data_IF_609643838974
#
_entry.id   IF_609643838974
#
_cell.length_a   1.000
_cell.length_b   1.000
_cell.length_c   1.000
_cell.angle_alpha   90.00
_cell.angle_beta   90.00
_cell.angle_gamma   90.00
#
_symmetry.space_group_name_H-M   'P 1'
#
loop_
_entity.id
_entity.type
_entity.pdbx_description
1 polymer ?
#
# COMPACT_ATOMS: atom_id res chain seq x y z
N UNK A 1 -27.78 -8.97 2.66
CA UNK A 1 -26.62 -9.18 3.31
C UNK A 1 -25.53 -8.41 2.61
N UNK A 2 -24.08 -7.82 3.63
CA UNK A 2 -23.44 -7.07 3.38
C UNK A 2 -21.90 -8.23 2.53
N UNK A 3 -21.83 -7.51 1.45
CA UNK A 3 -20.84 -8.11 0.87
C UNK A 3 -19.71 -7.28 0.46
N UNK A 4 -18.78 -7.50 0.75
CA UNK A 4 -17.44 -6.60 0.46
C UNK A 4 -16.66 -6.69 -0.25
N UNK A 5 -15.97 -5.75 -1.45
CA UNK A 5 -15.91 -5.57 -2.41
C UNK A 5 -14.88 -5.14 -2.23
N UNK A 6 -13.48 -5.71 -3.15
CA UNK A 6 -12.20 -4.76 -3.43
C UNK A 6 -11.63 -4.73 -4.73
N UNK A 7 -11.07 -3.71 -5.19
CA UNK A 7 -10.25 -3.59 -6.12
C UNK A 7 -9.04 -3.13 -5.47
N UNK A 8 -7.40 -4.26 -6.31
CA UNK A 8 -6.14 -4.34 -6.21
C UNK A 8 -5.51 -3.26 -7.40
N UNK A 9 -5.01 -2.79 -7.35
CA UNK A 9 -3.64 -2.43 -8.35
C UNK A 9 -2.76 -1.52 -8.43
N UNK A 10 -1.84 -2.73 -8.75
CA UNK A 10 -0.07 -2.42 -8.68
C UNK A 10 0.49 -2.32 -9.80
N UNK A 11 0.85 -1.10 -10.55
CA UNK A 11 1.57 -0.59 -11.34
C UNK A 11 0.50 -0.64 -12.43
N UNK A 12 -0.42 0.04 -12.50
CA UNK A 12 -2.00 -0.47 -13.60
C UNK A 12 -2.33 -1.69 -14.12
N UNK A 13 -1.66 -2.88 -13.05
CA UNK A 13 -2.46 -4.00 -13.22
C UNK A 13 -3.37 -4.03 -12.27
N UNK A 14 -4.93 -4.65 -12.98
CA UNK A 14 -5.81 -4.75 -11.47
C UNK A 14 -6.00 -6.38 -11.21
N UNK A 15 -5.53 -6.93 -9.70
CA UNK A 15 -5.67 -7.83 -9.59
C UNK A 15 -7.17 -8.43 -9.01
N UNK A 16 -7.71 -9.48 -9.81
CA UNK A 16 -9.67 -9.55 -9.42
C UNK A 16 -9.87 -10.19 -8.07
N UNK A 17 -8.40 -10.81 -7.49
CA UNK A 17 -8.59 -11.46 -6.02
C UNK A 17 -7.70 -10.81 -5.31
N UNK A 18 -7.60 -10.99 -3.71
CA UNK A 18 -6.88 -11.27 -2.44
C UNK A 18 -7.26 -12.20 -1.76
N UNK A 19 -6.84 -12.98 -1.10
CA UNK A 19 -6.36 -14.01 -0.36
C UNK A 19 -6.93 -13.19 1.51
N UNK A 20 -6.11 -12.26 1.34
CA UNK A 20 -6.04 -11.37 2.96
C UNK A 20 -5.24 -9.91 2.25
N UNK A 21 -6.30 -9.40 3.58
CA UNK A 21 -5.46 -7.37 3.13
C UNK A 21 -5.55 -7.35 4.43
N UNK A 22 -4.47 -7.11 4.83
CA UNK A 22 -4.10 -6.48 6.61
C UNK A 22 -3.58 -4.65 5.93
N UNK A 23 -4.47 -3.87 6.63
CA UNK A 23 -4.03 -1.97 7.35
C UNK A 23 -3.82 -2.10 8.55
N UNK A 24 -2.95 -1.92 8.76
CA UNK A 24 -2.15 -1.09 9.89
C UNK A 24 -1.87 0.45 9.53
N UNK A 25 -2.38 1.11 10.69
CA UNK A 25 -2.42 2.27 11.19
C UNK A 25 -2.15 2.61 12.89
N UNK A 26 -1.27 3.70 12.62
CA UNK A 26 -0.36 4.02 14.07
C UNK A 26 -0.20 5.27 13.88
N UNK A 27 -0.58 6.17 15.58
CA UNK A 27 0.54 7.57 15.84
C UNK A 27 1.55 7.59 15.73
N UNK A 28 2.20 6.33 16.36
CA UNK A 28 3.43 5.91 16.98
C UNK A 28 4.62 5.78 15.97
N UNK A 29 3.62 4.64 14.61
CA UNK A 29 4.88 4.59 13.45
C UNK A 29 4.31 5.75 12.07
N UNK A 30 4.96 6.60 12.11
CA UNK A 30 4.34 7.91 11.04
C UNK A 30 4.44 7.63 9.82
N UNK A 31 3.81 5.84 9.50
CA UNK A 31 3.39 5.46 8.48
C UNK A 31 2.02 4.25 8.49
N UNK A 32 1.56 4.09 7.16
CA UNK A 32 0.41 3.09 7.48
C UNK A 32 1.09 2.01 6.60
N UNK A 33 0.95 0.84 7.34
CA UNK A 33 1.41 -0.56 6.39
C UNK A 33 0.23 -1.36 5.85
N UNK A 34 -0.09 -1.84 4.49
CA UNK A 34 -0.72 -2.59 3.94
C UNK A 34 0.05 -3.59 3.84
N UNK A 35 -0.28 -5.00 3.92
CA UNK A 35 -0.01 -6.69 3.91
C UNK A 35 -1.10 -7.11 2.83
N UNK A 36 -0.53 -7.56 2.27
CA UNK A 36 -1.67 -7.65 1.05
C UNK A 36 -1.08 -9.69 0.85
N UNK A 37 -1.77 -10.60 0.65
CA UNK A 37 -1.45 -11.77 0.72
C UNK A 37 -2.24 -12.22 -0.77
N UNK A 38 -1.26 -12.17 -2.16
CA UNK A 38 -2.20 -12.72 -3.20
C UNK A 38 -2.58 -14.12 -3.33
N UNK A 39 -3.20 -14.87 -4.17
CA UNK A 39 -3.21 -16.08 -4.61
C UNK A 39 -2.50 -16.16 -5.69
N UNK A 40 -1.97 -18.07 -6.14
CA UNK A 40 -1.37 -18.25 -7.02
C UNK A 40 -1.96 -17.83 -8.36
N UNK A 41 -1.77 -16.57 -8.89
CA UNK A 41 -1.88 -16.84 -10.29
C UNK A 41 -1.53 -17.69 -11.20
N UNK A 42 -1.85 -18.15 -12.20
CA UNK A 42 -1.31 -18.95 -13.43
C UNK A 42 -0.22 -17.77 -14.23
N UNK A 43 -0.99 -16.80 -14.57
CA UNK A 43 -0.91 -15.38 -15.78
C UNK A 43 0.07 -14.56 -15.12
N UNK A 44 0.71 -14.73 -13.89
CA UNK A 44 1.39 -13.58 -12.73
C UNK A 44 3.00 -13.57 -13.74
N UNK A 45 3.27 -12.58 -14.31
CA UNK A 45 4.38 -13.27 -14.55
C UNK A 45 5.39 -12.64 -13.51
N UNK A 46 6.95 -13.20 -12.93
CA UNK A 46 7.20 -13.47 -11.99
C UNK A 46 8.19 -11.73 -11.67
N UNK A 47 8.23 -10.92 -12.54
CA UNK A 47 9.02 -9.62 -13.21
C UNK A 47 7.76 -8.64 -13.20
N UNK A 48 6.08 -8.98 -12.96
CA UNK A 48 5.59 -7.56 -12.89
C UNK A 48 5.04 -7.17 -11.74
N UNK A 49 5.96 -7.56 -10.60
CA UNK A 49 5.33 -7.05 -9.26
C UNK A 49 7.15 -6.45 -9.12
N UNK A 50 7.34 -5.21 -9.11
CA UNK A 50 8.80 -4.64 -8.16
C UNK A 50 8.86 -4.02 -7.53
N UNK A 51 9.56 -3.90 -6.41
CA UNK A 51 10.12 -2.99 -5.67
C UNK A 51 9.92 -1.37 -6.17
N UNK A 52 9.12 -0.64 -5.15
CA UNK A 52 8.45 0.76 -5.07
C UNK A 52 7.41 0.96 -6.41
N UNK A 53 6.60 -0.47 -6.65
CA UNK A 53 5.35 -0.34 -7.61
C UNK A 53 4.73 0.61 -6.71
N UNK A 54 4.05 0.82 -7.74
CA UNK A 54 2.61 2.13 -6.88
C UNK A 54 1.28 0.94 -6.89
N UNK A 55 1.28 0.94 -5.42
CA UNK A 55 0.05 0.46 -5.59
C UNK A 55 -1.37 1.39 -4.68
N UNK A 56 -2.56 1.16 -5.30
CA UNK A 56 -3.98 0.78 -4.89
C UNK A 56 -4.91 0.38 -4.94
N UNK A 57 -5.02 0.26 -3.25
CA UNK A 57 -6.16 -0.66 -2.71
C UNK A 57 -7.28 -0.10 -2.33
N UNK A 58 -8.61 -0.17 -2.90
CA UNK A 58 -10.03 -0.17 -2.37
C UNK A 58 -10.71 -1.13 -1.77
N UNK A 59 -11.79 -0.66 -0.95
CA UNK A 59 -12.26 -1.76 -0.08
C UNK A 59 -13.89 -1.13 0.19
N UNK A 60 -14.38 -1.84 0.31
CA UNK A 60 -16.01 -0.95 0.38
C UNK A 60 -17.14 -1.87 0.19
N UNK A 61 -18.16 -2.24 1.46
CA UNK A 61 -19.67 -2.81 1.05
C UNK A 61 -20.48 -2.55 -0.16
N UNK A 62 -20.44 -4.01 -1.07
CA UNK A 62 -21.43 -3.46 -2.54
C UNK A 62 -22.28 -2.37 -2.61
N UNK A 63 -23.18 -1.57 -1.13
CA UNK A 63 -24.37 -1.09 -1.11
C UNK A 63 -23.58 0.53 -1.26
N UNK A 64 -22.45 0.79 -0.71
CA UNK A 64 -21.60 1.95 -0.40
C UNK A 64 -20.69 1.50 -1.51
N UNK A 65 -20.50 1.32 -2.33
CA UNK A 65 -19.12 1.52 -2.98
C UNK A 65 -17.83 1.35 -2.89
N UNK A 66 -16.68 1.23 -3.36
CA UNK A 66 -15.45 1.25 -3.22
C UNK A 66 -15.45 2.23 -2.89
N UNK A 67 -14.28 2.60 -1.91
CA UNK A 67 -13.32 3.71 -1.19
C UNK A 67 -11.84 3.44 -1.32
N UNK A 68 -11.07 4.21 -1.52
CA UNK A 68 -9.55 4.31 -1.24
C UNK A 68 -9.22 4.31 -0.03
N UNK A 69 -9.03 2.92 0.67
CA UNK A 69 -8.61 2.77 1.96
C UNK A 69 -6.86 3.28 2.15
N UNK A 70 -6.40 2.37 0.76
CA UNK A 70 -4.66 2.49 0.78
C UNK A 70 -4.08 3.25 -0.42
N UNK A 71 -3.37 3.96 -0.41
CA UNK A 71 -2.25 4.56 -1.53
C UNK A 71 -1.17 4.54 -1.19
N UNK A 72 -0.08 3.77 -2.14
CA UNK A 72 1.17 4.02 -1.43
C UNK A 72 2.36 2.61 -2.20
N UNK A 73 3.38 2.44 -2.00
CA UNK A 73 4.13 1.76 -2.84
C UNK A 73 4.64 0.12 -2.09
N UNK A 74 4.82 -0.38 -3.15
CA UNK A 74 5.63 -2.01 -2.78
C UNK A 74 7.31 -1.67 -1.92
N UNK A 75 7.08 -2.00 -0.17
CA UNK A 75 8.63 -1.98 0.23
C UNK A 75 9.21 -3.42 -0.02
N UNK A 76 8.38 -4.52 0.28
CA UNK A 76 8.66 -6.21 0.25
C UNK A 76 8.25 -6.83 -0.55
N UNK A 77 8.33 -8.05 -0.95
CA UNK A 77 8.07 -9.03 -1.94
C UNK A 77 8.15 -10.51 -1.67
N UNK A 78 7.44 -10.88 -0.29
CA UNK A 78 7.92 -12.39 -0.13
C UNK A 78 7.68 -13.38 -0.63
N UNK A 79 8.94 -14.03 -1.52
CA UNK A 79 8.37 -15.45 -2.21
C UNK A 79 7.35 -16.15 -2.06
N UNK A 80 6.93 -16.33 -0.84
CA UNK A 80 6.22 -17.37 -0.06
C UNK A 80 4.77 -17.85 -0.75
N UNK A 81 4.41 -19.02 -0.75
CA UNK A 81 3.42 -19.24 -1.15
C UNK A 81 1.80 -19.06 -0.50
N UNK A 82 1.44 -18.33 0.01
CA UNK A 82 0.90 -16.97 -0.79
C UNK A 82 2.37 -16.37 -0.94
N UNK A 83 2.18 -15.51 -2.24
CA UNK A 83 3.09 -14.35 -2.66
C UNK A 83 2.11 -12.53 -1.11
N UNK A 84 3.21 -12.89 -0.70
CA UNK A 84 3.11 -11.71 0.36
C UNK A 84 3.53 -10.39 0.13
N UNK A 85 2.96 -10.06 -0.39
CA UNK A 85 3.29 -8.16 -0.23
C UNK A 85 3.23 -7.46 0.60
N UNK A 86 4.07 -6.51 1.48
CA UNK A 86 4.47 -5.34 2.21
C UNK A 86 4.66 -3.98 1.56
N UNK A 87 3.90 -3.29 1.61
CA UNK A 87 2.94 -1.69 0.96
C UNK A 87 2.68 -0.88 1.95
N UNK A 88 3.62 0.28 1.80
CA UNK A 88 3.91 1.46 2.91
C UNK A 88 3.77 2.37 2.06
N UNK A 89 2.72 3.38 2.81
CA UNK A 89 2.28 4.90 2.75
C UNK A 89 3.36 5.55 2.20
N UNK A 90 3.08 6.87 1.36
CA UNK A 90 4.46 7.69 1.21
C UNK A 90 5.16 8.29 1.99
N UNK A 91 4.32 8.40 3.19
CA UNK A 91 5.14 9.51 4.72
C UNK A 91 6.34 8.34 4.79
N UNK A 92 6.38 6.79 4.17
CA UNK A 92 7.79 6.33 4.35
C UNK A 92 9.19 6.91 4.05
N UNK A 93 8.92 7.78 3.01
CA UNK A 93 9.95 8.34 2.32
C UNK A 93 10.56 9.77 3.06
N UNK A 94 9.66 9.76 3.32
CA UNK A 94 9.53 11.25 4.32
C UNK A 94 10.36 11.08 5.71
N UNK A 95 10.80 9.68 5.93
CA UNK A 95 11.21 9.03 7.64
C UNK A 95 13.00 9.41 7.21
N UNK A 96 13.05 9.81 6.03
CA UNK A 96 14.63 9.76 5.79
C UNK A 96 15.48 10.90 6.83
N UNK A 97 16.44 9.56 7.49
CA UNK A 97 17.14 10.75 8.86
C UNK A 97 18.59 11.61 8.50
N UNK A 98 18.88 12.08 6.94
CA UNK A 98 19.44 13.27 6.63
C UNK A 98 18.79 14.89 6.35
N UNK A 99 19.16 15.15 7.10
CA UNK A 99 18.29 16.45 7.15
C UNK A 99 19.62 17.70 6.12
N UNK A 100 19.02 17.92 4.88
CA UNK A 100 19.81 18.20 3.92
C UNK A 100 19.65 19.76 4.00
N UNK A 101 18.99 20.39 5.13
CA UNK A 101 19.25 22.21 5.10
C UNK A 101 18.56 22.04 6.47
N UNK A 102 19.34 23.40 7.15
CA UNK A 102 19.19 23.72 8.76
C UNK A 102 18.16 24.91 8.00
N UNK A 103 16.85 24.68 9.05
CA UNK A 103 15.96 25.58 9.33
C UNK A 103 15.73 26.70 10.84
N UNK A 104 16.85 27.21 10.66
CA UNK A 104 17.14 28.10 11.45
C UNK A 104 15.54 29.42 11.63
N UNK A 105 14.95 29.22 12.94
CA UNK A 105 13.93 30.32 12.54
C UNK A 105 13.03 30.27 11.97
N UNK A 106 13.09 29.58 10.68
CA UNK A 106 11.61 29.43 10.12
C UNK A 106 10.38 28.85 10.93
N UNK A 107 9.02 28.45 10.69
CA UNK A 107 8.04 28.38 11.23
C UNK A 107 8.10 27.16 10.23
N UNK A 108 7.31 26.64 10.85
CA UNK A 108 6.96 24.68 9.91
C UNK A 108 5.87 24.94 8.79
N UNK A 109 4.99 25.89 9.17
CA UNK A 109 3.73 26.69 8.18
C UNK A 109 4.00 28.12 8.51
N UNK A 110 3.85 28.39 7.27
CA UNK A 110 3.61 30.02 7.43
C UNK A 110 2.09 30.10 6.50
N UNK A 111 1.34 30.43 7.73
CA UNK A 111 -0.62 30.25 7.27
C UNK A 111 -0.57 32.13 6.80
#
# INVERSE_FOLDING_TARGET
MFVLNQELEISNIKFPAITEAVLESSREIPTDILTIKLPKYKNLKKDSIVKFSKVTWKAGYFQYGLLSEFNGYILEISPKVPLELKCVDPFFFCQRKMMTQDYHQKPLMVF
#
